data_IF_197556605027
#
_entry.id   IF_197556605027
#
_cell.length_a   1.000
_cell.length_b   1.000
_cell.length_c   1.000
_cell.angle_alpha   90.00
_cell.angle_beta   90.00
_cell.angle_gamma   90.00
#
_symmetry.space_group_name_H-M   'P 1'
#
loop_
_entity.id
_entity.type
_entity.pdbx_description
1 polymer ?
#
# COMPACT_ATOMS: atom_id res chain seq x y z
N UNK A 1 -5.02 42.82 1.02
CA UNK A 1 -4.71 41.47 0.34
C UNK A 1 -4.01 40.43 0.13
N UNK A 2 -4.55 39.16 0.61
CA UNK A 2 -3.44 38.34 1.15
C UNK A 2 -3.04 37.99 0.04
N UNK A 3 -1.75 37.37 -0.34
CA UNK A 3 -1.06 36.85 -1.93
C UNK A 3 -1.41 35.42 -1.57
N UNK A 4 -2.30 34.74 -1.56
CA UNK A 4 -2.26 33.19 -2.30
C UNK A 4 -1.91 33.04 -3.04
N UNK A 5 -0.28 32.83 -3.32
CA UNK A 5 0.46 32.23 -4.44
C UNK A 5 -0.30 30.64 -4.10
N UNK A 6 -1.02 30.10 -5.24
CA UNK A 6 -1.17 28.72 -4.86
C UNK A 6 0.10 28.28 -5.70
N UNK A 7 1.01 27.51 -4.82
CA UNK A 7 2.07 26.63 -4.91
C UNK A 7 1.58 25.68 -5.82
N UNK A 8 1.87 25.79 -7.59
CA UNK A 8 1.80 24.92 -8.19
C UNK A 8 2.06 23.91 -8.09
N UNK A 9 1.79 22.78 -7.88
CA UNK A 9 2.51 20.95 -7.71
C UNK A 9 3.51 21.04 -8.98
N UNK A 10 4.41 20.78 -8.89
CA UNK A 10 5.70 20.61 -9.80
C UNK A 10 5.35 19.11 -10.24
N UNK A 11 5.74 18.80 -11.51
CA UNK A 11 5.47 17.86 -12.32
C UNK A 11 7.50 17.30 -12.90
N UNK A 12 7.60 15.57 -13.04
CA UNK A 12 8.68 15.29 -13.20
C UNK A 12 8.16 14.05 -14.18
N UNK A 13 8.80 14.20 -15.01
CA UNK A 13 8.83 13.30 -15.82
C UNK A 13 10.31 12.17 -16.14
N UNK A 14 10.05 11.18 -15.67
CA UNK A 14 11.25 9.83 -15.87
C UNK A 14 11.53 9.38 -16.46
N UNK A 15 12.09 9.12 -17.39
CA UNK A 15 11.85 7.96 -18.52
C UNK A 15 13.30 7.05 -17.73
N UNK A 16 12.85 5.70 -17.93
CA UNK A 16 13.71 4.31 -17.94
C UNK A 16 13.09 4.77 -16.19
N UNK A 17 12.02 4.96 -15.66
CA UNK A 17 11.46 4.83 -14.66
C UNK A 17 11.14 3.02 -13.94
N UNK A 18 11.27 2.83 -14.78
CA UNK A 18 11.12 0.93 -13.83
C UNK A 18 12.50 0.45 -13.53
N UNK A 19 13.53 0.83 -13.87
CA UNK A 19 14.90 0.10 -13.27
C UNK A 19 15.57 1.41 -13.25
N UNK A 20 16.84 1.00 -12.24
CA UNK A 20 18.12 1.91 -11.67
C UNK A 20 17.86 2.96 -11.55
N UNK A 21 18.39 4.19 -11.92
CA UNK A 21 18.55 5.21 -11.35
C UNK A 21 17.03 5.73 -11.67
N UNK A 22 16.32 5.30 -12.46
CA UNK A 22 14.96 6.07 -12.89
C UNK A 22 13.80 5.70 -11.81
N UNK A 23 14.24 4.35 -11.73
CA UNK A 23 13.25 3.72 -10.58
C UNK A 23 13.47 4.45 -9.25
N UNK A 24 14.52 4.52 -8.51
CA UNK A 24 14.85 5.76 -7.22
C UNK A 24 14.55 6.86 -7.56
N UNK A 25 14.63 7.89 -8.39
CA UNK A 25 14.40 9.11 -8.74
C UNK A 25 12.69 9.19 -8.64
N UNK A 26 12.09 8.00 -8.72
CA UNK A 26 10.61 7.95 -8.80
C UNK A 26 10.15 8.35 -7.60
N UNK A 27 11.01 7.08 -6.38
CA UNK A 27 10.35 7.20 -5.62
C UNK A 27 10.94 8.83 -4.29
N UNK A 28 11.79 8.98 -4.81
CA UNK A 28 12.33 10.47 -4.65
C UNK A 28 11.58 11.53 -4.39
N UNK A 29 10.94 11.76 -5.93
CA UNK A 29 10.48 12.69 -6.21
C UNK A 29 8.74 12.52 -6.22
N UNK A 30 8.61 11.30 -5.63
CA UNK A 30 6.89 10.75 -5.01
C UNK A 30 6.64 11.50 -3.68
N UNK A 31 8.00 11.04 -2.67
CA UNK A 31 8.06 11.31 -1.63
C UNK A 31 8.43 12.95 -1.36
N UNK A 32 8.35 13.76 -2.36
CA UNK A 32 8.39 15.41 -1.94
C UNK A 32 6.81 16.29 -2.79
N UNK A 33 5.99 14.92 -2.76
CA UNK A 33 4.64 15.60 -3.57
C UNK A 33 4.95 16.02 -4.94
N UNK A 34 5.99 15.53 -5.72
CA UNK A 34 5.90 15.77 -7.31
C UNK A 34 4.42 15.08 -8.08
N UNK A 35 3.86 15.38 -9.02
CA UNK A 35 3.04 15.35 -9.99
C UNK A 35 4.22 13.71 -10.97
N UNK A 36 3.88 12.73 -10.99
CA UNK A 36 5.30 12.03 -11.73
C UNK A 36 4.52 11.54 -12.96
N UNK A 37 5.33 11.30 -14.16
CA UNK A 37 5.04 11.22 -15.41
C UNK A 37 6.08 10.09 -15.64
N UNK A 38 5.82 8.57 -15.60
CA UNK A 38 6.90 7.80 -15.90
C UNK A 38 6.74 6.96 -17.15
N UNK A 39 7.59 6.68 -17.22
CA UNK A 39 7.81 6.39 -19.01
C UNK A 39 8.82 4.80 -18.98
N UNK A 40 8.69 3.92 -19.49
CA UNK A 40 9.25 3.03 -19.61
C UNK A 40 8.58 2.04 -20.78
N UNK A 41 9.97 0.68 -20.96
CA UNK A 41 9.36 -0.20 -21.85
C UNK A 41 8.56 -1.51 -21.27
N UNK A 42 8.86 -1.26 -19.72
CA UNK A 42 8.41 -2.72 -18.84
C UNK A 42 7.24 -2.32 -18.49
N UNK A 43 6.45 -2.39 -19.23
CA UNK A 43 4.39 -1.88 -18.51
C UNK A 43 4.41 -2.72 -17.18
N UNK A 44 4.94 -3.73 -17.20
CA UNK A 44 3.90 -4.52 -15.80
C UNK A 44 4.85 -3.81 -14.66
N UNK A 45 6.34 -3.65 -14.58
CA UNK A 45 6.92 -3.15 -13.50
C UNK A 45 6.54 -1.56 -13.30
N UNK A 46 6.10 -0.77 -14.79
CA UNK A 46 5.80 0.30 -14.11
C UNK A 46 4.11 0.88 -13.43
N UNK A 47 3.51 -0.52 -13.96
CA UNK A 47 2.26 -0.34 -13.10
C UNK A 47 1.81 -0.66 -12.10
N UNK A 48 3.35 -1.05 -11.24
CA UNK A 48 3.49 -1.47 -9.66
C UNK A 48 4.18 -0.10 -9.48
N UNK A 49 5.00 0.50 -10.06
CA UNK A 49 5.86 1.41 -9.34
C UNK A 49 4.82 2.70 -9.38
N UNK A 50 3.45 2.99 -10.28
CA UNK A 50 2.90 4.37 -10.36
C UNK A 50 1.53 3.96 -9.25
N UNK A 51 1.65 2.70 -8.58
CA UNK A 51 0.74 2.31 -7.33
C UNK A 51 1.25 2.34 -6.32
N UNK A 52 2.35 2.43 -6.16
CA UNK A 52 3.52 2.21 -4.83
C UNK A 52 3.32 3.55 -4.63
N UNK A 53 4.21 4.64 -5.50
CA UNK A 53 4.23 5.88 -5.72
C UNK A 53 2.55 6.71 -5.32
N UNK A 54 1.78 6.56 -6.12
CA UNK A 54 0.53 7.12 -5.69
C UNK A 54 -0.05 6.90 -3.82
N UNK A 55 0.24 5.50 -3.81
CA UNK A 55 0.79 5.14 -1.88
C UNK A 55 1.18 6.25 -1.18
N UNK A 56 2.40 6.62 -1.54
CA UNK A 56 3.15 7.41 -0.69
C UNK A 56 2.40 8.88 -0.62
N UNK A 57 1.70 9.31 -1.88
CA UNK A 57 1.52 10.46 -1.92
C UNK A 57 0.17 10.84 -1.07
N UNK A 58 -0.52 9.77 -0.81
CA UNK A 58 -1.64 9.59 -0.14
C UNK A 58 -1.25 9.47 1.14
N UNK A 59 -0.08 9.04 1.87
CA UNK A 59 0.35 8.73 2.90
C UNK A 59 0.40 10.20 3.42
N UNK A 60 1.36 10.83 2.89
CA UNK A 60 2.11 12.39 2.86
C UNK A 60 1.03 13.11 3.34
N UNK A 61 -0.36 13.12 2.60
CA UNK A 61 -1.34 13.98 2.60
C UNK A 61 -2.15 13.80 3.50
N UNK A 62 -2.10 12.29 4.13
CA UNK A 62 -3.04 11.92 5.53
C UNK A 62 -1.99 12.05 6.80
N UNK A 63 -0.56 12.38 6.42
CA UNK A 63 0.03 13.14 7.74
C UNK A 63 -0.11 14.83 7.82
N UNK A 64 -0.08 15.21 7.08
CA UNK A 64 0.23 16.65 6.83
C UNK A 64 -1.13 17.27 7.21
N UNK A 65 -2.44 16.63 6.63
CA UNK A 65 -3.83 17.05 7.97
C UNK A 65 -4.06 16.74 9.10
N UNK A 66 -2.86 16.55 10.06
CA UNK A 66 -2.70 16.29 11.43
C UNK A 66 -4.11 15.11 11.41
N UNK A 67 -4.90 14.29 10.99
CA UNK A 67 -5.69 13.39 10.66
C UNK A 67 -5.59 12.39 11.29
N UNK A 68 -4.20 11.38 11.38
CA UNK A 68 -3.76 9.96 10.91
C UNK A 68 -2.43 9.65 11.81
N UNK A 69 -1.75 9.39 13.27
CA UNK A 69 -0.60 9.44 13.72
C UNK A 69 0.00 8.02 12.51
N UNK A 70 1.05 8.00 12.36
CA UNK A 70 1.63 6.88 11.36
C UNK A 70 1.62 5.91 12.39
N UNK A 71 1.40 5.29 13.69
CA UNK A 71 1.61 4.52 14.72
C UNK A 71 0.26 3.75 14.62
N UNK A 72 -0.75 4.55 14.08
CA UNK A 72 -2.40 3.78 13.76
C UNK A 72 -2.41 3.24 12.93
N UNK A 73 -1.54 3.69 11.95
CA UNK A 73 -2.20 3.11 10.43
C UNK A 73 -1.03 1.56 10.12
N UNK A 74 -0.15 2.09 10.87
CA UNK A 74 0.98 0.73 11.02
C UNK A 74 0.12 -0.45 12.26
N UNK A 75 -0.60 -0.13 13.22
CA UNK A 75 -1.60 -0.67 14.03
C UNK A 75 -2.13 -1.65 13.12
N UNK A 76 -3.08 -0.38 12.45
CA UNK A 76 -4.00 -1.01 11.28
C UNK A 76 -3.62 -2.29 10.69
N UNK A 77 -2.43 -1.81 9.81
CA UNK A 77 -1.44 -2.83 9.00
C UNK A 77 -1.41 -4.19 9.32
N UNK A 78 -0.60 -3.86 10.69
CA UNK A 78 -0.54 -5.79 11.46
C UNK A 78 -1.51 -6.09 11.52
N UNK A 79 -2.70 -5.65 12.35
CA UNK A 79 -4.08 -6.54 12.35
C UNK A 79 -4.44 -6.88 11.26
N UNK A 80 -4.58 -6.64 10.57
CA UNK A 80 -5.14 -6.74 9.28
C UNK A 80 -4.36 -8.01 8.29
N UNK A 81 -2.50 -8.24 8.63
CA UNK A 81 -1.73 -9.02 7.93
C UNK A 81 -2.33 -10.73 9.12
N UNK A 82 -2.06 -9.84 10.25
CA UNK A 82 -1.78 -11.13 11.19
C UNK A 82 -3.47 -12.05 11.14
N UNK A 83 -4.83 -11.16 10.79
CA UNK A 83 -6.10 -11.53 10.94
C UNK A 83 -5.95 -12.70 9.52
N UNK A 84 -5.37 -12.03 8.31
CA UNK A 84 -5.01 -12.84 7.04
C UNK A 84 -4.49 -14.29 7.19
N UNK A 85 -3.76 -13.94 7.64
CA UNK A 85 -2.50 -15.17 8.04
C UNK A 85 -3.57 -16.32 9.27
N UNK A 86 -3.88 -15.52 9.84
CA UNK A 86 -4.65 -16.20 10.81
C UNK A 86 -5.91 -17.57 10.06
N UNK A 87 -6.29 -16.57 8.72
CA UNK A 87 -7.97 -17.07 8.70
C UNK A 87 -7.06 -18.28 7.61
N UNK A 88 -6.37 -17.36 7.04
CA UNK A 88 -5.36 -18.67 5.62
C UNK A 88 -5.02 -20.13 6.64
N UNK A 89 -4.69 -19.90 7.71
CA UNK A 89 -4.17 -21.39 8.47
C UNK A 89 -5.14 -22.49 9.04
N UNK A 90 -6.30 -21.36 9.13
CA UNK A 90 -7.37 -21.86 9.89
C UNK A 90 -8.33 -22.79 8.69
N UNK A 91 -8.28 -21.91 7.10
CA UNK A 91 -9.10 -22.20 6.79
C UNK A 91 -8.12 -23.49 5.74
N UNK A 92 -6.84 -23.81 6.40
CA UNK A 92 -6.08 -25.04 5.35
C UNK A 92 -6.42 -26.01 6.70
N UNK A 93 -6.21 -25.89 7.83
CA UNK A 93 -6.63 -26.76 8.91
C UNK A 93 -7.84 -27.62 8.82
N UNK A 94 -8.78 -26.77 8.33
CA UNK A 94 -10.53 -26.98 8.02
C UNK A 94 -10.54 -28.08 7.06
N UNK A 95 -9.49 -27.42 5.76
CA UNK A 95 -9.91 -28.57 4.45
C UNK A 95 -9.10 -29.70 5.30
N UNK A 96 -8.27 -30.08 6.07
CA UNK A 96 -7.71 -31.17 6.53
C UNK A 96 -8.36 -32.28 7.55
N UNK A 97 -9.06 -31.15 8.82
CA UNK A 97 -9.74 -32.34 9.15
C UNK A 97 -11.14 -30.96 9.32
N UNK A 98 -12.20 -30.86 9.04
CA UNK A 98 -13.46 -30.48 8.93
C UNK A 98 -14.29 -30.19 10.41
N UNK A 99 -13.75 -31.06 11.49
CA UNK A 99 -14.11 -31.29 12.79
C UNK A 99 -13.34 -29.82 13.40
N UNK A 100 -12.57 -29.43 13.12
CA UNK A 100 -11.54 -28.34 14.19
C UNK A 100 -12.20 -27.43 14.57
N UNK A 101 -13.44 -26.43 13.37
CA UNK A 101 -13.93 -25.38 13.75
C UNK A 101 -15.11 -25.98 14.42
N UNK A 102 -15.30 -27.48 14.51
CA UNK A 102 -17.01 -27.33 15.26
C UNK A 102 -15.76 -27.59 16.99
N UNK A 103 -16.23 -26.73 17.70
CA UNK A 103 -15.20 -27.08 19.23
C UNK A 103 -15.98 -28.32 19.75
N UNK A 104 -15.62 -28.37 20.79
CA UNK A 104 -15.25 -29.61 21.49
C UNK A 104 -16.58 -30.42 21.76
N UNK A 105 -17.49 -29.46 21.87
CA UNK A 105 -18.60 -29.93 22.10
C UNK A 105 -19.74 -30.56 20.52
N UNK A 106 -19.43 -29.96 19.70
CA UNK A 106 -19.84 -30.13 18.67
C UNK A 106 -19.26 -31.54 17.87
N UNK A 107 -20.64 -32.88 18.20
CA UNK A 107 -20.40 -33.91 17.78
C UNK A 107 -21.30 -34.06 16.40
N UNK A 108 -20.58 -34.30 15.42
CA UNK A 108 -21.09 -34.48 13.60
C UNK A 108 -21.51 -35.89 13.87
N UNK A 109 -23.17 -36.01 14.01
CA UNK A 109 -23.61 -37.17 13.76
C UNK A 109 -23.94 -37.24 12.79
N UNK A 110 -23.90 -38.49 12.00
CA UNK A 110 -24.02 -38.78 10.55
C UNK A 110 -25.40 -40.06 10.56
#
# INVERSE_FOLDING_TARGET
>A
MENHHKYRQKTALITGSAHGIGYQLAYVFASHSYNLVLVDKDQEKLAVIAEVTKSLDFLEALIDNRKITLSSIVKNVNSLVIALISSHQIRQKSSNNPDILQGSTAQAFW
#
